data_IF_625010429951
#
_entry.id   IF_625010429951
#
_cell.length_a   1.000
_cell.length_b   1.000
_cell.length_c   1.000
_cell.angle_alpha   90.00
_cell.angle_beta   90.00
_cell.angle_gamma   90.00
#
_symmetry.space_group_name_H-M   'P 1'
#
loop_
_entity.id
_entity.type
_entity.pdbx_description
1 polymer ?
#
# COMPACT_ATOMS: atom_id res chain seq x y z
N UNK A 1 -15.34 -8.86 -15.72
CA UNK A 1 -13.95 -9.48 -14.19
C UNK A 1 -14.37 -8.53 -13.33
N UNK A 2 -13.96 -8.55 -11.59
CA UNK A 2 -13.97 -8.02 -10.92
C UNK A 2 -12.26 -7.22 -10.72
N UNK A 3 -11.90 -5.92 -11.34
CA UNK A 3 -10.90 -5.43 -10.60
C UNK A 3 -11.10 -5.06 -9.90
N UNK A 4 -10.53 -5.64 -8.52
CA UNK A 4 -10.15 -5.01 -7.13
C UNK A 4 -8.77 -4.25 -7.29
N UNK A 5 -9.34 -3.73 -6.30
CA UNK A 5 -8.19 -1.96 -5.71
C UNK A 5 -6.72 -3.27 -5.63
N UNK A 6 -6.24 -2.44 -5.79
CA UNK A 6 -4.67 -2.97 -4.70
C UNK A 6 -4.17 -1.71 -4.06
N UNK A 7 -4.28 -2.31 -2.80
CA UNK A 7 -3.79 -1.85 -1.63
C UNK A 7 -2.83 -1.83 -0.27
N UNK A 8 -2.46 -0.77 -0.03
CA UNK A 8 -0.80 -0.93 0.30
C UNK A 8 -1.18 -0.08 1.86
N UNK A 9 -0.40 -0.53 3.19
CA UNK A 9 -0.03 -0.01 4.07
C UNK A 9 1.58 -0.55 4.26
N UNK A 10 2.39 1.04 4.71
CA UNK A 10 3.79 0.10 5.16
C UNK A 10 3.70 -0.65 6.28
N UNK A 11 4.70 -1.52 6.43
CA UNK A 11 4.65 -2.35 7.65
C UNK A 11 4.87 -1.86 9.37
N UNK A 12 5.51 -0.98 9.32
CA UNK A 12 5.46 -0.50 10.38
C UNK A 12 3.99 0.13 10.59
N UNK A 13 3.58 0.72 9.83
CA UNK A 13 1.94 1.17 10.15
C UNK A 13 1.01 0.50 10.52
N UNK A 14 1.41 -1.07 10.42
CA UNK A 14 0.82 -1.80 10.71
C UNK A 14 1.20 -2.26 11.71
N UNK A 15 2.05 -2.89 12.41
CA UNK A 15 2.50 -2.93 13.65
C UNK A 15 2.14 -1.73 14.65
N UNK A 16 2.55 -0.53 14.01
CA UNK A 16 1.73 0.57 15.17
C UNK A 16 0.13 0.55 15.06
N UNK A 17 -0.53 -0.13 14.17
CA UNK A 17 -2.01 -0.06 14.04
C UNK A 17 -2.68 -1.24 15.24
N UNK A 18 -1.64 -2.32 14.95
CA UNK A 18 -1.72 -3.73 15.68
C UNK A 18 -1.39 -2.98 17.60
N UNK A 19 -0.31 -2.49 17.63
CA UNK A 19 -0.08 -1.78 18.99
C UNK A 19 -1.20 -0.56 19.94
N UNK A 20 -1.72 0.45 18.55
CA UNK A 20 -2.48 1.17 18.94
C UNK A 20 -3.80 0.57 19.51
N UNK A 21 -4.58 -0.71 18.31
CA UNK A 21 -5.88 -1.37 18.85
C UNK A 21 -5.94 -2.02 20.22
N UNK A 22 -4.62 -2.87 20.81
CA UNK A 22 -4.11 -3.28 21.51
C UNK A 22 -4.09 -2.66 22.79
N UNK A 23 -3.92 -1.20 22.90
CA UNK A 23 -3.73 -0.62 24.15
C UNK A 23 -4.95 0.24 24.02
N UNK A 24 -5.77 0.50 23.22
CA UNK A 24 -6.89 1.17 23.36
C UNK A 24 -8.40 0.17 24.24
N UNK A 25 -8.54 0.82 25.21
CA UNK A 25 -9.68 -0.55 25.86
C UNK A 25 -11.14 -0.32 25.05
N UNK A 26 -11.18 0.80 24.30
CA UNK A 26 -12.29 1.37 23.48
C UNK A 26 -12.39 0.27 21.99
N UNK A 27 -11.93 -0.20 21.63
CA UNK A 27 -11.35 -0.77 20.29
C UNK A 27 -11.93 -2.34 20.34
N UNK A 28 -13.16 -2.41 19.18
CA UNK A 28 -13.45 -3.60 19.48
C UNK A 28 -13.65 -4.04 18.26
N UNK A 29 -13.92 -5.50 17.36
CA UNK A 29 -14.00 -6.22 16.79
C UNK A 29 -13.06 -5.83 16.05
N UNK A 30 -13.25 -5.79 14.08
CA UNK A 30 -12.54 -5.67 13.30
C UNK A 30 -11.75 -4.24 12.69
N UNK A 31 -11.00 -4.11 12.42
CA UNK A 31 -10.10 -2.94 11.51
C UNK A 31 -9.47 -3.10 10.17
N UNK A 32 -9.64 -2.31 9.11
CA UNK A 32 -9.11 -2.37 8.13
C UNK A 32 -7.95 -1.40 8.44
N UNK A 33 -6.37 -2.06 8.44
CA UNK A 33 -5.57 -1.07 8.26
C UNK A 33 -4.90 -1.20 7.02
N UNK A 34 -5.59 -0.06 6.11
CA UNK A 34 -5.10 -0.01 4.54
C UNK A 34 -4.81 1.33 4.33
N UNK A 35 -3.71 2.49 4.06
CA UNK A 35 -2.90 3.87 3.88
C UNK A 35 -3.39 4.09 2.45
N UNK A 36 -3.15 3.15 1.38
CA UNK A 36 -3.46 3.52 -0.05
C UNK A 36 -4.29 2.50 -0.42
N UNK A 37 -5.14 2.83 -1.91
CA UNK A 37 -6.00 1.99 -3.00
C UNK A 37 -5.52 2.84 -4.37
N UNK A 38 -5.37 1.55 -5.19
CA UNK A 38 -4.66 2.06 -6.54
C UNK A 38 -5.43 0.65 -7.58
N UNK A 39 -5.25 1.13 -8.66
CA UNK A 39 -5.02 -0.12 -9.36
C UNK A 39 -3.83 -0.66 -10.02
N UNK A 40 -3.74 -1.98 -10.54
CA UNK A 40 -2.76 -2.27 -11.64
C UNK A 40 -2.13 -1.14 -12.46
N UNK A 41 -2.99 -0.84 -13.56
CA UNK A 41 -2.37 -0.32 -14.40
C UNK A 41 -1.80 1.31 -13.70
N UNK A 42 -2.38 2.16 -12.84
CA UNK A 42 -1.68 3.30 -11.64
C UNK A 42 -0.36 2.74 -11.15
N UNK A 43 -0.57 1.85 -10.77
CA UNK A 43 0.72 1.10 -9.80
C UNK A 43 2.14 1.16 -10.66
N UNK A 44 1.72 0.36 -11.74
CA UNK A 44 2.72 -0.05 -13.01
C UNK A 44 3.30 1.29 -13.79
N UNK A 45 1.92 2.67 -13.65
CA UNK A 45 2.57 3.09 -14.41
C UNK A 45 3.47 4.29 -13.21
N UNK A 46 3.01 4.60 -11.85
CA UNK A 46 4.18 5.11 -11.21
C UNK A 46 5.56 4.45 -10.77
N UNK A 47 5.19 3.01 -11.08
CA UNK A 47 6.72 2.21 -10.30
C UNK A 47 7.44 2.03 -12.21
N UNK A 48 7.05 2.01 -13.42
CA UNK A 48 7.77 2.51 -14.70
C UNK A 48 8.36 4.01 -14.57
N UNK A 49 7.91 4.74 -14.58
CA UNK A 49 8.37 6.60 -14.25
C UNK A 49 9.31 6.61 -12.43
N UNK A 50 8.88 5.59 -12.03
CA UNK A 50 10.30 6.14 -10.64
C UNK A 50 11.25 4.94 -10.38
N UNK A 51 11.21 3.86 -11.55
CA UNK A 51 12.05 2.90 -11.47
C UNK A 51 12.56 2.79 -13.27
N UNK A 52 12.79 3.33 -13.90
CA UNK A 52 13.01 3.04 -15.44
C UNK A 52 13.73 1.97 -15.62
N UNK A 53 14.69 1.57 -14.91
CA UNK A 53 16.10 0.35 -14.84
C UNK A 53 14.93 -0.56 -14.96
N UNK A 54 14.16 -0.94 -14.45
CA UNK A 54 13.30 -2.03 -13.84
C UNK A 54 12.63 -2.76 -15.39
N UNK A 55 12.42 -1.80 -15.92
CA UNK A 55 11.09 -2.05 -17.87
C UNK A 55 10.06 -2.46 -17.02
N UNK A 56 9.05 -1.77 -15.66
CA UNK A 56 8.07 -2.49 -15.21
C UNK A 56 6.88 -2.32 -16.71
N UNK A 57 6.39 -3.28 -16.96
CA UNK A 57 4.88 -3.64 -17.57
C UNK A 57 4.28 -2.52 -17.71
N UNK A 58 3.53 -1.38 -18.58
CA UNK A 58 2.59 -0.65 -18.30
C UNK A 58 1.10 -1.31 -19.01
N UNK A 59 1.40 -2.37 -20.00
CA UNK A 59 0.00 -2.68 -21.34
C UNK A 59 0.02 -3.43 -20.76
N UNK A 60 -1.55 -3.68 -19.83
CA UNK A 60 -2.65 -4.68 -19.44
C UNK A 60 -3.81 -4.50 -20.51
N UNK A 61 -3.85 -5.46 -21.31
CA UNK A 61 -4.99 -5.70 -21.94
C UNK A 61 -6.45 -5.86 -20.73
N UNK A 62 -7.78 -5.23 -21.05
CA UNK A 62 -8.75 -6.50 -19.82
C UNK A 62 -8.80 -5.89 -18.50
N UNK A 63 -7.90 -5.37 -18.57
CA UNK A 63 -8.16 -4.39 -16.99
C UNK A 63 -8.42 -3.36 -16.74
N UNK A 64 -8.90 -2.75 -15.81
CA UNK A 64 -9.85 -1.40 -15.62
C UNK A 64 -8.27 -0.61 -14.54
N UNK A 65 -8.26 0.99 -15.32
CA UNK A 65 -8.20 1.32 -14.86
C UNK A 65 -8.12 2.16 -13.94
N UNK A 66 -9.16 2.14 -13.49
CA UNK A 66 -10.00 2.32 -12.17
C UNK A 66 -10.06 1.25 -10.82
N UNK A 67 -10.06 1.37 -9.76
CA UNK A 67 -9.99 0.57 -8.93
C UNK A 67 -11.84 0.52 -8.54
N UNK A 68 -12.58 -0.57 -9.01
CA UNK A 68 -14.11 -0.79 -8.58
C UNK A 68 -14.25 -0.65 -7.23
N UNK A 69 -13.46 -1.16 -6.16
CA UNK A 69 -13.36 -1.47 -4.71
C UNK A 69 -12.15 -0.23 -3.84
N UNK A 70 -12.38 -0.07 -2.93
CA UNK A 70 -11.46 0.65 -2.28
C UNK A 70 -11.85 0.14 -0.80
N UNK A 71 -10.44 -0.86 -0.04
CA UNK A 71 -10.42 -0.61 1.02
C UNK A 71 -10.57 0.76 2.05
N UNK A 72 -11.36 0.52 3.46
CA UNK A 72 -11.61 1.97 3.94
C UNK A 72 -11.13 1.80 5.80
N UNK A 73 -10.67 2.21 5.72
CA UNK A 73 -9.47 2.30 7.32
C UNK A 73 -10.54 4.00 7.98
N UNK A 74 -11.52 4.11 7.63
CA UNK A 74 -12.42 5.08 8.64
C UNK A 74 -12.57 4.86 10.16
N UNK A 75 -12.67 3.69 10.05
CA UNK A 75 -12.89 3.22 11.76
C UNK A 75 -11.56 3.44 12.57
N UNK A 76 -10.20 2.97 11.61
CA UNK A 76 -8.90 2.61 12.44
C UNK A 76 -8.99 4.32 13.01
N UNK A 77 -9.11 5.08 11.88
CA UNK A 77 -8.92 6.18 11.90
C UNK A 77 -9.90 7.23 12.93
N UNK A 78 -11.15 6.70 12.76
CA UNK A 78 -11.58 7.65 14.00
C UNK A 78 -11.58 7.30 15.24
N UNK A 79 -11.15 6.27 15.77
CA UNK A 79 -10.40 5.58 16.80
C UNK A 79 -9.10 6.93 17.65
N UNK A 80 -8.34 7.49 16.66
CA UNK A 80 -7.20 8.42 16.62
C UNK A 80 -6.14 7.46 15.63
N UNK A 81 -5.91 7.05 14.78
CA UNK A 81 -4.83 5.74 14.69
C UNK A 81 -4.47 6.90 13.13
N UNK A 82 -3.07 7.13 13.44
CA UNK A 82 -2.59 8.37 12.08
C UNK A 82 -1.15 7.29 11.40
N UNK A 83 -1.81 7.09 10.48
CA UNK A 83 -0.64 6.98 9.14
C UNK A 83 0.33 7.63 9.36
N UNK A 84 1.54 7.01 9.44
CA UNK A 84 2.94 7.90 8.67
C UNK A 84 3.18 7.97 7.73
N UNK A 85 3.31 6.60 6.88
CA UNK A 85 3.52 6.41 5.33
C UNK A 85 2.32 6.58 4.49
N UNK A 86 1.95 7.68 3.95
CA UNK A 86 0.35 7.44 3.37
C UNK A 86 0.98 7.74 1.75
N UNK A 87 2.14 7.32 1.05
CA UNK A 87 2.29 7.75 -0.11
C UNK A 87 3.25 6.34 -0.60
N UNK A 88 2.94 5.76 -1.84
CA UNK A 88 3.77 4.80 -2.89
C UNK A 88 5.21 5.27 -2.99
N UNK A 89 5.54 6.36 -3.07
CA UNK A 89 6.89 6.29 -2.94
C UNK A 89 8.25 6.20 -1.72
N UNK A 90 7.14 6.64 -0.59
CA UNK A 90 8.25 6.11 0.57
C UNK A 90 8.04 4.86 0.81
N UNK A 91 6.76 4.33 0.88
CA UNK A 91 6.63 2.42 1.09
C UNK A 91 7.65 1.92 -0.34
N UNK A 92 7.77 2.24 -1.53
CA UNK A 92 8.29 1.04 -2.50
C UNK A 92 9.98 1.87 -2.01
N UNK A 93 10.30 3.05 -1.64
CA UNK A 93 11.48 3.20 -1.71
C UNK A 93 12.32 2.55 -0.60
N UNK A 94 11.58 2.29 0.73
CA UNK A 94 12.01 1.48 1.87
C UNK A 94 12.04 0.06 1.31
N UNK A 95 10.87 -0.29 0.12
CA UNK A 95 11.28 -1.95 -0.09
C UNK A 95 12.11 -2.10 -1.12
N UNK A 96 12.10 -1.07 -2.00
CA UNK A 96 13.61 -1.08 -3.12
C UNK A 96 14.81 -1.45 -2.30
N UNK A 97 14.89 -0.16 -1.51
CA UNK A 97 16.43 -0.01 -0.77
C UNK A 97 16.56 -1.50 0.11
N UNK A 98 15.64 -2.28 0.63
CA UNK A 98 15.70 -3.02 0.97
C UNK A 98 16.19 -4.17 0.23
N UNK A 99 15.58 -4.49 -0.15
CA UNK A 99 15.52 -5.55 -1.50
C UNK A 99 16.74 -5.84 -2.11
N UNK A 100 17.75 -4.42 -2.57
CA UNK A 100 18.33 -3.89 -2.94
C UNK A 100 20.00 -4.57 -1.96
N UNK A 101 19.34 -4.16 -0.82
CA UNK A 101 20.76 -4.52 0.60
C UNK A 101 20.36 -5.86 0.53
N UNK A 102 19.54 -6.93 0.65
CA UNK A 102 19.80 -8.03 -0.05
C UNK A 102 19.95 -8.76 -0.92
N UNK A 103 20.70 -8.57 -1.23
CA UNK A 103 21.42 -8.53 -3.02
C UNK A 103 19.95 -9.26 -3.86
N UNK A 104 18.62 -9.62 -3.33
CA UNK A 104 17.55 -10.02 -4.22
C UNK A 104 17.32 -9.19 -5.46
N UNK A 105 17.31 -7.78 -5.76
CA UNK A 105 17.17 -6.80 -6.59
C UNK A 105 18.38 -6.24 -7.30
N UNK A 106 18.37 -5.85 -8.79
CA UNK A 106 19.74 -5.56 -9.47
C UNK A 106 19.51 -4.65 -8.99
N UNK A 107 20.92 -3.56 -9.04
CA UNK A 107 21.12 -2.05 -8.72
C UNK A 107 20.93 -1.63 -9.80
#
# INVERSE_FOLDING_TARGET
>A
MLSGSISFTHVEDVSRAEIFVAENESASGRYICCAINTSLPELAEFLSKRYPQYNVPTNFTDVSKKARLSLSSTKLIREGFKFEKKDLGTIYEDSIEYVKTAGLLPN
#
